data_IF_367263076227
#
_entry.id   IF_367263076227
#
_cell.length_a   1.000
_cell.length_b   1.000
_cell.length_c   1.000
_cell.angle_alpha   90.00
_cell.angle_beta   90.00
_cell.angle_gamma   90.00
#
_symmetry.space_group_name_H-M   'P 1'
#
loop_
_entity.id
_entity.type
_entity.pdbx_description
1 polymer ?
#
# COMPACT_ATOMS: atom_id res chain seq x y z
N UNK A 1 18.30 2.26 -28.13
CA UNK A 1 18.21 1.73 -26.69
C UNK A 1 17.62 2.79 -26.11
N UNK A 2 18.01 4.50 -26.41
CA UNK A 2 17.42 5.00 -25.40
C UNK A 2 15.46 5.39 -25.24
N UNK A 3 14.95 5.26 -26.47
CA UNK A 3 14.12 4.88 -26.67
C UNK A 3 12.72 3.95 -26.33
N UNK A 4 13.58 2.55 -25.78
CA UNK A 4 13.16 1.37 -25.01
C UNK A 4 12.71 2.00 -23.87
N UNK A 5 13.62 2.51 -23.33
CA UNK A 5 14.18 2.91 -21.86
C UNK A 5 13.24 4.34 -21.45
N UNK A 6 12.59 5.08 -22.57
CA UNK A 6 11.64 6.12 -22.19
C UNK A 6 10.09 5.23 -22.27
N UNK A 7 10.04 4.49 -22.89
CA UNK A 7 8.93 3.84 -23.26
C UNK A 7 8.02 3.10 -22.04
N UNK A 8 9.26 2.30 -21.30
CA UNK A 8 9.20 1.65 -20.14
C UNK A 8 8.89 2.78 -18.87
N UNK A 9 9.44 3.95 -18.67
CA UNK A 9 9.60 4.64 -17.78
C UNK A 9 8.01 5.12 -18.24
N UNK A 10 7.50 5.45 -18.87
CA UNK A 10 6.06 5.96 -18.91
C UNK A 10 5.07 5.09 -19.03
N UNK A 11 5.03 3.88 -19.43
CA UNK A 11 4.55 2.48 -18.86
C UNK A 11 4.57 2.35 -17.40
N UNK A 12 5.53 2.44 -16.46
CA UNK A 12 5.72 2.55 -15.32
C UNK A 12 4.84 3.60 -14.98
N UNK A 13 5.09 4.68 -14.92
CA UNK A 13 4.51 6.16 -14.43
C UNK A 13 2.97 6.01 -14.58
N UNK A 14 2.40 5.46 -15.99
CA UNK A 14 1.16 5.08 -16.34
C UNK A 14 0.38 4.45 -14.98
N UNK A 15 0.71 3.49 -15.11
CA UNK A 15 0.69 1.72 -14.11
C UNK A 15 0.37 2.66 -13.02
N UNK A 16 1.19 3.26 -12.01
CA UNK A 16 1.56 3.82 -10.87
C UNK A 16 0.28 4.94 -10.46
N UNK A 17 -0.01 6.13 -11.55
CA UNK A 17 -0.76 6.41 -11.87
C UNK A 17 -2.23 6.03 -12.18
N UNK A 18 -2.59 4.71 -12.42
CA UNK A 18 -3.77 4.28 -12.44
C UNK A 18 -3.74 3.96 -11.51
N UNK A 19 -2.91 3.27 -10.66
CA UNK A 19 -3.38 2.37 -8.86
C UNK A 19 -3.90 3.02 -8.31
N UNK A 20 -2.84 4.58 -8.17
CA UNK A 20 -3.36 5.42 -7.30
C UNK A 20 -4.90 6.31 -7.54
N UNK A 21 -5.17 6.55 -8.66
CA UNK A 21 -6.54 6.59 -8.98
C UNK A 21 -7.76 5.50 -8.89
N UNK A 22 -7.03 4.58 -8.99
CA UNK A 22 -8.29 3.36 -8.35
C UNK A 22 -8.31 3.37 -6.84
N UNK A 23 -7.26 3.46 -6.12
CA UNK A 23 -7.64 3.41 -4.79
C UNK A 23 -8.60 4.89 -4.57
N UNK A 24 -7.55 6.22 -4.79
CA UNK A 24 -9.12 7.15 -4.69
C UNK A 24 -10.39 6.73 -4.57
N UNK A 25 -10.62 6.32 -6.26
CA UNK A 25 -11.73 5.79 -6.50
C UNK A 25 -12.35 5.20 -5.50
N UNK A 26 -11.86 3.81 -5.26
CA UNK A 26 -12.26 2.59 -4.29
C UNK A 26 -12.75 3.17 -3.17
N UNK A 27 -11.97 4.01 -2.48
CA UNK A 27 -12.07 5.09 -1.03
C UNK A 27 -13.26 6.19 -1.67
N UNK A 28 -13.67 6.93 -2.42
CA UNK A 28 -15.02 7.68 -3.04
C UNK A 28 -15.91 6.55 -2.89
N UNK A 29 -16.06 5.67 -3.72
CA UNK A 29 -16.79 4.74 -4.10
C UNK A 29 -18.11 4.25 -2.45
N UNK A 30 -16.97 4.36 -1.61
CA UNK A 30 -17.50 3.14 -0.32
C UNK A 30 -17.43 4.65 0.29
N UNK A 31 -17.07 5.90 0.50
CA UNK A 31 -17.33 6.89 1.47
C UNK A 31 -18.55 6.54 2.24
N UNK A 32 -19.77 6.43 1.59
CA UNK A 32 -21.27 6.61 2.38
C UNK A 32 -21.30 5.73 3.12
N UNK A 33 -20.49 4.68 3.77
CA UNK A 33 -20.75 3.74 4.72
C UNK A 33 -19.45 3.88 5.36
N UNK A 34 -19.84 4.17 6.70
CA UNK A 34 -18.64 4.68 7.44
C UNK A 34 -17.71 3.23 7.59
N UNK A 35 -16.59 2.92 7.76
CA UNK A 35 -15.34 2.14 7.92
C UNK A 35 -15.41 0.47 7.17
N UNK A 36 -16.62 0.59 6.03
CA UNK A 36 -15.91 0.21 4.84
C UNK A 36 -15.04 0.60 3.92
N UNK A 37 -14.01 -0.22 4.02
CA UNK A 37 -12.61 0.26 2.73
C UNK A 37 -12.31 -0.45 2.60
N UNK A 38 -11.88 -0.07 0.97
CA UNK A 38 -11.20 -1.04 0.01
C UNK A 38 -9.93 -1.08 0.48
N UNK A 39 -9.51 0.31 0.13
CA UNK A 39 -7.64 0.90 0.21
C UNK A 39 -6.63 0.03 1.01
N UNK A 40 -7.14 -0.78 2.13
CA UNK A 40 -5.96 -1.70 2.52
C UNK A 40 -5.81 -2.58 1.99
N UNK A 41 -6.94 -3.16 0.92
CA UNK A 41 -6.78 -4.73 0.37
C UNK A 41 -6.35 -4.47 -1.36
N UNK A 42 -6.55 -2.88 -1.44
CA UNK A 42 -5.67 -2.36 -2.46
C UNK A 42 -4.47 -2.08 -2.45
N UNK A 43 -4.03 -1.35 -1.32
CA UNK A 43 -2.14 -1.65 -0.97
C UNK A 43 -1.76 -3.05 -0.83
N UNK A 44 -2.90 -3.53 -0.40
CA UNK A 44 -1.88 -5.06 -0.37
C UNK A 44 -1.79 -5.45 -1.63
N UNK A 45 -3.00 -5.43 -2.20
CA UNK A 45 -2.89 -6.13 -3.79
C UNK A 45 -1.59 -5.21 -4.35
N UNK A 46 -1.19 -4.25 -4.70
CA UNK A 46 -0.89 -3.57 -5.41
C UNK A 46 0.78 -3.56 -5.06
N UNK A 47 1.16 -3.85 -4.20
CA UNK A 47 2.42 -3.98 -2.77
C UNK A 47 2.89 -5.57 -3.34
N UNK A 48 1.61 -6.27 -3.26
CA UNK A 48 2.10 -7.66 -3.47
C UNK A 48 2.35 -8.13 -5.20
N UNK A 49 1.31 -7.55 -5.96
CA UNK A 49 1.71 -7.74 -7.67
C UNK A 49 2.88 -6.99 -7.61
N UNK A 50 2.70 -5.70 -7.50
CA UNK A 50 3.97 -4.81 -8.19
C UNK A 50 4.85 -4.46 -7.59
N UNK A 51 5.52 -4.61 -6.26
CA UNK A 51 6.43 -4.46 -5.01
C UNK A 51 6.46 -3.14 -5.30
N UNK A 52 7.28 -2.30 -5.58
CA UNK A 52 7.88 -0.86 -5.21
C UNK A 52 7.21 -0.21 -6.44
N UNK A 53 6.66 -0.44 -7.12
CA UNK A 53 5.72 0.40 -8.24
C UNK A 53 3.90 0.49 -7.20
N UNK A 54 3.79 -0.35 -6.62
CA UNK A 54 2.46 -0.37 -5.72
C UNK A 54 2.98 0.73 -4.30
N UNK A 55 4.05 0.25 -3.75
CA UNK A 55 4.43 0.99 -2.86
C UNK A 55 4.56 2.80 -3.01
N UNK A 56 5.24 2.74 -3.76
CA UNK A 56 5.02 4.66 -4.65
C UNK A 56 3.88 4.70 -4.87
N UNK A 57 2.60 3.94 -5.72
CA UNK A 57 1.30 4.44 -6.34
C UNK A 57 0.75 4.37 -4.61
N UNK A 58 0.67 3.93 -3.54
CA UNK A 58 0.29 3.99 -2.31
C UNK A 58 0.55 5.34 -1.65
N UNK A 59 1.41 5.84 -1.73
CA UNK A 59 2.12 7.49 -1.13
C UNK A 59 1.73 8.20 -2.05
N UNK A 60 1.76 7.99 -3.69
CA UNK A 60 0.63 9.25 -4.33
C UNK A 60 -0.55 9.22 -3.94
N UNK A 61 -1.34 7.96 -3.45
CA UNK A 61 -2.69 8.42 -3.25
C UNK A 61 -2.54 9.22 -1.96
N UNK A 62 -1.99 8.75 -1.03
CA UNK A 62 -1.88 9.62 0.37
C UNK A 62 -1.73 10.65 0.08
N UNK A 63 -0.51 11.30 -0.91
CA UNK A 63 -0.68 12.89 -1.29
C UNK A 63 -2.01 13.62 -2.01
N UNK A 64 -2.60 12.38 -2.63
CA UNK A 64 -3.96 13.17 -3.17
C UNK A 64 -5.10 13.64 -2.05
N UNK A 65 -5.19 12.13 -1.21
CA UNK A 65 -5.88 12.65 -0.26
C UNK A 65 -5.67 13.87 0.27
N UNK A 66 -4.79 13.92 0.57
CA UNK A 66 -4.28 15.25 1.62
C UNK A 66 -4.14 16.86 0.71
N UNK A 67 -4.38 16.74 -0.78
CA UNK A 67 -4.70 17.53 -1.26
C UNK A 67 -6.23 18.07 -1.49
N UNK A 68 -6.72 16.93 -1.35
CA UNK A 68 -8.05 16.67 -1.31
C UNK A 68 -8.67 17.10 -0.07
N UNK A 69 -8.19 17.07 0.84
CA UNK A 69 -8.94 17.07 2.21
C UNK A 69 -8.19 17.95 3.51
N UNK A 70 -7.47 18.09 2.86
CA UNK A 70 -6.01 19.10 3.97
C UNK A 70 -5.38 18.15 4.84
N UNK A 71 -4.39 19.13 5.40
CA UNK A 71 -3.92 18.35 6.54
C UNK A 71 -3.86 18.28 7.33
N UNK A 72 -4.53 17.08 8.56
CA UNK A 72 -4.33 16.84 9.29
C UNK A 72 -3.49 15.69 10.16
N UNK A 73 -3.73 15.52 11.62
CA UNK A 73 -3.59 13.79 11.82
C UNK A 73 -2.87 12.90 11.62
N UNK A 74 -4.41 12.07 10.67
CA UNK A 74 -4.81 11.18 9.79
C UNK A 74 -3.77 11.14 8.60
N UNK A 75 -3.08 12.33 8.25
CA UNK A 75 -1.87 12.32 7.11
C UNK A 75 -0.95 11.52 7.48
N UNK A 76 -0.50 11.38 8.63
CA UNK A 76 1.15 10.93 9.30
C UNK A 76 0.36 8.87 9.36
N UNK A 77 -0.83 9.25 10.48
CA UNK A 77 -1.52 7.87 10.05
C UNK A 77 -1.12 6.99 8.83
N UNK A 78 -1.99 7.92 7.53
CA UNK A 78 -2.00 6.81 6.25
C UNK A 78 -0.63 6.86 5.87
N UNK A 79 0.41 7.68 5.95
CA UNK A 79 1.70 7.18 5.38
C UNK A 79 2.35 6.25 5.99
N UNK A 80 2.07 6.28 7.42
CA UNK A 80 2.91 5.26 7.93
C UNK A 80 2.32 3.50 7.81
N UNK A 81 0.73 3.42 8.23
CA UNK A 81 -0.12 2.75 8.06
C UNK A 81 -0.02 1.88 6.78
N UNK A 82 -0.81 2.96 5.56
CA UNK A 82 -0.61 2.06 4.34
C UNK A 82 0.71 1.87 3.90
N UNK A 83 1.66 3.05 4.06
CA UNK A 83 2.85 2.61 3.44
C UNK A 83 3.50 1.30 4.11
N UNK A 84 3.24 0.91 5.35
CA UNK A 84 3.66 -0.28 5.97
C UNK A 84 3.06 -1.72 5.36
N UNK A 85 1.30 -1.74 5.28
CA UNK A 85 0.73 -2.16 4.22
C UNK A 85 1.52 -2.53 3.22
N UNK A 86 1.67 -1.77 2.29
CA UNK A 86 2.20 -1.88 0.82
C UNK A 86 3.53 -2.32 1.06
N UNK A 87 4.52 -1.98 1.51
CA UNK A 87 5.66 -2.57 2.43
C UNK A 87 5.75 -3.93 2.27
N UNK A 88 5.04 -4.47 3.49
CA UNK A 88 4.48 -5.93 3.65
C UNK A 88 4.37 -6.69 2.88
N UNK A 89 3.13 -6.81 2.24
CA UNK A 89 2.91 -7.19 1.17
C UNK A 89 3.59 -7.11 -0.11
N UNK A 90 4.66 -5.87 -0.39
CA UNK A 90 5.60 -6.24 -1.51
C UNK A 90 6.07 -7.31 -0.92
N UNK A 91 6.73 -7.50 0.09
CA UNK A 91 7.73 -8.56 0.86
C UNK A 91 7.15 -9.52 0.77
N UNK A 92 5.58 -9.88 1.19
CA UNK A 92 5.41 -11.02 0.69
C UNK A 92 4.99 -11.64 -0.50
N UNK A 93 4.87 -10.81 -1.32
CA UNK A 93 4.93 -11.02 -3.08
C UNK A 93 6.05 -11.57 -3.61
N UNK A 94 7.50 -10.68 -3.00
CA UNK A 94 8.51 -10.75 -3.45
C UNK A 94 9.29 -12.45 -2.93
N UNK A 95 8.54 -12.88 -1.58
CA UNK A 95 9.01 -14.48 -1.31
C UNK A 95 8.03 -15.17 -1.58
N UNK A 96 6.99 -14.67 -2.76
CA UNK A 96 6.05 -16.10 -3.37
C UNK A 96 4.81 -16.18 -2.02
N UNK A 97 4.64 -16.12 -1.04
CA UNK A 97 3.60 -16.28 -0.09
C UNK A 97 2.64 -16.27 -0.40
N UNK A 98 2.18 -18.08 -0.92
CA UNK A 98 0.54 -17.63 -0.73
C UNK A 98 -0.23 -17.72 -0.21
N UNK A 99 0.40 -18.69 0.86
CA UNK A 99 -0.84 -18.96 1.92
C UNK A 99 -2.02 -17.77 2.09
N UNK A 100 -3.36 -18.10 2.01
CA UNK A 100 -4.42 -17.13 2.44
C UNK A 100 -4.35 -16.95 3.65
N UNK A 101 -3.98 -17.82 4.51
CA UNK A 101 -4.10 -17.71 5.93
C UNK A 101 -3.05 -16.54 6.52
N UNK A 102 -1.72 -16.81 6.30
CA UNK A 102 -0.51 -15.91 6.58
C UNK A 102 -1.03 -14.75 5.99
N UNK A 103 -1.72 -14.48 4.37
CA UNK A 103 -1.85 -12.77 4.43
C UNK A 103 -2.74 -12.01 4.83
N UNK A 104 -4.04 -13.39 5.26
CA UNK A 104 -4.98 -12.62 5.85
C UNK A 104 -4.91 -12.77 7.18
N UNK A 105 -4.09 -12.91 7.95
CA UNK A 105 -3.51 -12.96 9.50
C UNK A 105 -2.76 -11.34 9.20
N UNK A 106 -1.62 -11.26 8.42
CA UNK A 106 -0.76 -10.29 8.26
C UNK A 106 -1.58 -8.72 8.31
N UNK A 107 -3.03 -8.95 7.32
CA UNK A 107 -3.64 -8.18 6.97
C UNK A 107 -4.23 -7.18 8.47
N UNK A 108 -5.27 -8.21 8.99
CA UNK A 108 -5.26 -8.02 10.41
C UNK A 108 -5.22 -7.90 11.83
N UNK A 109 -3.38 -7.96 11.69
CA UNK A 109 -2.45 -7.85 11.86
C UNK A 109 -2.01 -6.08 12.31
N UNK A 110 -2.51 -5.49 11.17
CA UNK A 110 -2.37 -4.12 10.87
C UNK A 110 -3.58 -3.14 10.64
N UNK A 111 -4.70 -3.72 10.75
CA UNK A 111 -5.42 -3.46 10.51
C UNK A 111 -5.83 -3.02 11.90
N UNK A 112 -5.24 -4.31 12.83
CA UNK A 112 -5.23 -3.91 14.47
C UNK A 112 -4.69 -2.70 14.49
N UNK A 113 -3.34 -2.98 14.20
CA UNK A 113 -2.20 -1.69 14.42
C UNK A 113 -2.42 -0.45 13.94
N UNK A 114 -3.61 -0.26 13.08
CA UNK A 114 -4.15 0.91 12.28
C UNK A 114 -5.01 1.88 13.79
N UNK A 115 -5.75 1.26 14.45
CA UNK A 115 -6.19 1.42 15.72
C UNK A 115 -5.45 2.34 16.52
N UNK A 116 -4.35 1.32 17.00
CA UNK A 116 -3.53 1.50 17.85
C UNK A 116 -3.01 2.94 17.22
N UNK A 117 -1.93 2.75 15.98
CA UNK A 117 -1.30 4.10 15.87
C UNK A 117 -1.85 5.24 15.62
N UNK A 118 -3.47 4.89 14.79
CA UNK A 118 -3.86 6.25 15.07
C UNK A 118 -4.42 7.00 16.71
N UNK A 119 -4.82 6.77 17.66
CA UNK A 119 -5.40 6.86 18.64
C UNK A 119 -3.86 7.10 19.31
N UNK A 120 -2.77 6.73 18.76
CA UNK A 120 -1.52 7.70 19.74
C UNK A 120 -1.04 8.39 19.04
N UNK A 121 -0.97 9.07 17.31
CA UNK A 121 -0.66 10.22 16.59
C UNK A 121 -1.92 10.99 17.13
N UNK A 122 -3.18 11.11 17.57
CA UNK A 122 -4.45 12.09 17.86
C UNK A 122 -4.03 12.33 19.27
N UNK A 123 -3.16 11.48 20.46
CA UNK A 123 -3.25 11.50 21.47
C UNK A 123 -2.00 12.25 22.00
N UNK A 124 -1.01 12.38 20.52
CA UNK A 124 -0.01 13.03 21.19
C UNK A 124 0.15 14.46 20.59
N UNK A 125 -0.68 14.41 19.20
CA UNK A 125 -0.58 15.54 18.34
C UNK A 125 -1.71 16.92 19.21
N UNK A 126 -2.89 15.79 19.40
CA UNK A 126 -3.58 16.73 20.45
C UNK A 126 -3.62 17.09 21.69
N UNK A 127 -3.42 16.34 22.58
CA UNK A 127 -3.35 16.36 23.88
C UNK A 127 -1.64 16.49 24.21
N UNK A 128 -0.88 16.06 23.70
CA UNK A 128 0.59 16.42 23.81
C UNK A 128 1.02 15.17 24.90
N UNK A 129 2.45 15.33 25.18
CA UNK A 129 2.61 13.74 25.91
C UNK A 129 3.25 14.92 27.47
N UNK A 130 1.94 14.73 27.91
CA UNK A 130 2.37 14.97 29.29
C UNK A 130 1.37 13.92 30.01
N UNK A 131 1.71 14.26 31.47
CA UNK A 131 1.29 13.18 32.45
C UNK A 131 0.00 12.89 32.55
N UNK A 132 -0.56 11.74 32.88
CA UNK A 132 -1.89 11.29 32.23
C UNK A 132 -2.09 10.58 30.37
N UNK A 133 -0.62 10.75 30.03
CA UNK A 133 -0.73 10.20 28.59
C UNK A 133 -1.76 9.37 27.97
N UNK A 134 -1.42 8.13 28.96
CA UNK A 134 -2.17 6.21 28.49
C UNK A 134 -3.41 6.35 29.25
N UNK A 135 -4.19 7.21 29.92
CA UNK A 135 -5.52 7.76 30.30
C UNK A 135 -5.71 8.01 29.37
N UNK A 136 -5.68 9.70 28.62
CA UNK A 136 -6.17 9.98 27.55
C UNK A 136 -6.22 9.41 25.83
N UNK A 137 -5.13 8.15 25.72
CA UNK A 137 -5.05 7.45 24.97
C UNK A 137 -5.95 6.48 25.31
N UNK A 138 -6.19 5.94 26.20
CA UNK A 138 -7.19 4.62 26.40
C UNK A 138 -8.39 5.35 26.18
N UNK A 139 -9.16 6.56 26.61
CA UNK A 139 -10.45 7.49 26.30
C UNK A 139 -10.10 7.55 24.86
N UNK A 140 -8.89 7.80 23.92
CA UNK A 140 -9.58 8.07 22.70
C UNK A 140 -9.49 6.58 21.88
N UNK A 141 -8.77 5.61 21.97
CA UNK A 141 -9.09 4.29 21.42
C UNK A 141 -10.41 3.65 21.73
N UNK A 142 -10.71 4.13 23.25
CA UNK A 142 -12.09 3.35 23.33
C UNK A 142 -13.16 3.81 22.45
N UNK A 143 -13.31 5.42 22.29
CA UNK A 143 -14.19 6.11 21.65
C UNK A 143 -13.78 5.55 20.06
N UNK A 144 -13.17 5.05 19.63
CA UNK A 144 -12.87 4.76 18.35
C UNK A 144 -12.88 3.19 18.45
N UNK A 145 -13.44 2.57 19.35
CA UNK A 145 -13.37 1.05 18.91
C UNK A 145 -14.43 0.71 18.30
N UNK A 146 -15.30 1.06 18.68
CA UNK A 146 -16.87 0.60 17.09
C UNK A 146 -16.40 0.95 15.91
N UNK A 147 -15.90 1.82 15.42
CA UNK A 147 -15.50 1.98 14.12
C UNK A 147 -14.17 1.40 13.90
N UNK A 148 -12.95 1.03 14.62
CA UNK A 148 -11.90 0.10 14.28
C UNK A 148 -12.71 -1.81 14.43
N UNK A 149 -13.44 -1.90 15.17
CA UNK A 149 -14.06 -2.90 15.30
C UNK A 149 -15.37 -3.51 13.68
N UNK A 150 -15.38 -2.38 13.11
CA UNK A 150 -15.91 -2.44 11.79
C UNK A 150 -15.16 -2.94 10.45
N UNK A 151 -13.82 -1.92 11.07
CA UNK A 151 -12.84 -1.98 9.91
C UNK A 151 -12.32 -3.51 9.58
N UNK A 152 -12.02 -4.19 10.98
CA UNK A 152 -11.52 -5.49 10.98
C UNK A 152 -12.03 -6.48 10.63
N UNK A 153 -13.41 -6.37 10.79
CA UNK A 153 -14.22 -7.40 10.45
C UNK A 153 -14.53 -6.61 8.62
N UNK A 154 -14.63 -5.70 8.23
CA UNK A 154 -14.70 -5.55 6.56
C UNK A 154 -13.16 -5.93 6.44
N UNK A 155 -12.29 -5.99 6.65
CA UNK A 155 -10.98 -6.44 6.21
C UNK A 155 -10.74 -7.52 6.29
N UNK A 156 -11.34 -8.37 7.28
CA UNK A 156 -11.69 -9.90 7.69
C UNK A 156 -11.86 -10.54 5.98
N UNK A 157 -13.13 -9.93 6.06
CA UNK A 157 -13.80 -10.83 4.95
C UNK A 157 -13.52 -10.19 3.43
N UNK A 158 -12.78 -9.06 3.25
CA UNK A 158 -12.22 -9.15 2.46
C UNK A 158 -10.68 -9.35 1.71
N UNK A 159 -10.09 -9.76 2.61
CA UNK A 159 -9.03 -10.72 2.68
C UNK A 159 -9.23 -12.23 2.59
N UNK A 160 -9.59 -12.72 2.91
CA UNK A 160 -10.79 -13.73 2.77
C UNK A 160 -11.18 -14.32 1.88
N UNK A 161 -12.26 -13.29 1.21
CA UNK A 161 -12.58 -13.37 -0.12
C UNK A 161 -12.36 -12.76 -1.29
N UNK A 162 -11.54 -12.19 -1.54
CA UNK A 162 -11.45 -11.19 -2.83
C UNK A 162 -9.58 -11.25 -2.63
N UNK A 163 -8.88 -11.09 -1.69
CA UNK A 163 -7.32 -10.94 -2.23
C UNK A 163 -6.72 -12.39 -2.97
N UNK A 164 -7.07 -13.06 -2.95
CA UNK A 164 -6.63 -14.34 -3.45
C UNK A 164 -6.57 -14.08 -5.05
N UNK A 165 -8.52 -13.99 -5.63
CA UNK A 165 -8.79 -13.91 -6.59
C UNK A 165 -8.43 -13.22 -7.09
N UNK A 166 -7.99 -11.57 -6.49
CA UNK A 166 -7.81 -10.38 -7.35
C UNK A 166 -6.38 -10.63 -7.67
N UNK A 167 -5.78 -11.42 -6.94
CA UNK A 167 -4.13 -11.57 -7.21
C UNK A 167 -3.88 -12.47 -8.39
N UNK A 168 -4.45 -13.69 -8.58
CA UNK A 168 -5.00 -13.99 -10.03
C UNK A 168 -5.31 -13.43 -10.77
N UNK A 169 -6.59 -12.88 -10.80
CA UNK A 169 -6.63 -11.87 -11.87
C UNK A 169 -6.00 -11.21 -12.76
N UNK A 170 -5.00 -10.11 -11.40
CA UNK A 170 -4.02 -9.30 -11.90
C UNK A 170 -2.89 -10.30 -12.60
N UNK A 171 -2.25 -11.35 -11.97
CA UNK A 171 -1.42 -12.44 -12.60
C UNK A 171 -1.61 -12.42 -14.01
N UNK A 172 -2.93 -12.47 -14.57
CA UNK A 172 -3.08 -13.07 -15.85
C UNK A 172 -3.44 -12.15 -16.86
N UNK A 173 -3.77 -10.46 -16.28
CA UNK A 173 -4.08 -9.43 -17.34
C UNK A 173 -2.65 -8.82 -17.52
N UNK A 174 -1.56 -8.81 -16.53
CA UNK A 174 -0.55 -8.12 -16.38
C UNK A 174 0.39 -8.71 -17.30
N UNK A 175 0.85 -8.49 -18.13
CA UNK A 175 2.05 -9.19 -19.06
C UNK A 175 3.09 -9.09 -18.36
N UNK A 176 4.05 -10.50 -18.33
CA UNK A 176 5.26 -10.64 -17.87
C UNK A 176 6.06 -9.70 -17.81
N UNK A 177 6.26 -8.40 -18.85
CA UNK A 177 6.89 -7.37 -18.96
C UNK A 177 6.81 -6.27 -17.86
N UNK A 178 5.48 -6.54 -17.29
CA UNK A 178 5.49 -5.14 -16.12
C UNK A 178 5.90 -6.02 -14.58
N UNK A 179 6.37 -7.09 -14.74
CA UNK A 179 6.82 -8.35 -13.47
C UNK A 179 7.94 -7.93 -13.79
N UNK A 180 8.66 -7.73 -14.71
CA UNK A 180 10.66 -7.41 -15.06
C UNK A 180 10.88 -6.66 -14.28
N UNK A 181 9.82 -5.50 -14.44
CA UNK A 181 9.66 -4.05 -14.19
C UNK A 181 9.52 -4.31 -12.40
N UNK A 182 9.15 -4.94 -11.48
CA UNK A 182 9.42 -5.32 -10.09
C UNK A 182 11.25 -5.78 -9.87
N UNK A 183 11.87 -5.96 -10.88
CA UNK A 183 13.10 -6.71 -10.47
C UNK A 183 14.04 -5.94 -11.10
N UNK A 184 14.31 -4.59 -11.89
CA UNK A 184 15.13 -3.85 -12.36
C UNK A 184 15.43 -2.85 -11.14
N UNK A 185 16.93 -2.79 -10.52
CA UNK A 185 17.37 -2.52 -9.85
C UNK A 185 17.92 -0.91 -10.38
N UNK A 186 17.97 -0.17 -9.86
CA UNK A 186 18.42 1.33 -10.95
C UNK A 186 19.83 1.12 -11.16
N UNK A 187 20.25 0.32 -10.65
CA UNK A 187 22.19 -0.32 -11.03
C UNK A 187 22.29 -1.32 -11.79
N UNK A 188 20.86 -1.90 -12.71
CA UNK A 188 21.15 -2.86 -13.47
C UNK A 188 21.15 -1.63 -15.15
N UNK A 189 22.04 -1.29 -15.22
CA UNK A 189 22.55 -0.72 -16.53
C UNK A 189 23.79 -1.81 -17.04
N UNK A 190 23.81 -1.89 -17.86
CA UNK A 190 24.52 -3.16 -18.78
C UNK A 190 25.79 -1.82 -19.12
N UNK A 191 26.86 -1.40 -17.95
CA UNK A 191 27.62 -1.49 -18.27
C UNK A 191 28.76 -2.30 -18.39
N UNK A 192 28.99 -2.72 -19.89
CA UNK A 192 30.53 -3.21 -20.10
C UNK A 192 29.81 -4.52 -21.20
N UNK A 193 30.02 -3.54 -22.34
CA UNK A 193 29.83 -4.58 -23.59
C UNK A 193 31.32 -4.66 -23.32
N UNK A 194 31.61 -5.92 -24.01
CA UNK A 194 32.62 -6.96 -24.57
C UNK A 194 33.86 -5.58 -25.85
N UNK A 195 35.40 -5.35 -24.82
CA UNK A 195 36.49 -4.85 -25.76
C UNK A 195 35.81 -5.68 -27.06
N UNK A 196 35.91 -4.67 -27.99
CA UNK A 196 36.19 -5.11 -29.80
C UNK A 196 37.64 -5.50 -29.94
N UNK A 197 37.51 -6.88 -30.32
CA UNK A 197 38.44 -7.28 -30.71
C UNK A 197 39.16 -7.10 -32.05
N UNK A 198 40.70 -6.29 -31.85
CA UNK A 198 40.88 -5.49 -32.75
C UNK A 198 41.30 -6.83 -33.73
N UNK A 199 41.10 -6.78 -35.09
CA UNK A 199 41.13 -7.64 -35.88
C UNK A 199 42.83 -7.18 -36.90
N UNK A 200 43.35 -7.57 -36.61
CA UNK A 200 44.91 -7.92 -37.31
C UNK A 200 45.00 -8.30 -38.09
#
# INVERSE_FOLDING_TARGET
MKENLHRTRAIKLALIAVMAATLEGGKLALSFIPNVEIVTLLCALYGYVFGLSGVVATYVFVGLETLIWGVSSWVITYLIHWGAVAIIFALLGRFRIKNRLITTACAMALTVAFGVLSSLIDTGLFTGFYDDFWKRFAIIYTRGAAFYIAEIICNLVLFLVAFTPLVKLLDRICPQKFKSLKNSSPTDSPIDGPPAKNQD
#
